data_IF_281563023951
#
_entry.id   IF_281563023951
#
_cell.length_a   1.000
_cell.length_b   1.000
_cell.length_c   1.000
_cell.angle_alpha   90.00
_cell.angle_beta   90.00
_cell.angle_gamma   90.00
#
_symmetry.space_group_name_H-M   'P 1'
#
loop_
_entity.id
_entity.type
_entity.pdbx_description
1 polymer ?
#
# COMPACT_ATOMS: atom_id res chain seq x y z
N UNK A 1 -2.55 -42.91 -27.51
CA UNK A 1 -2.79 -43.97 -28.82
C UNK A 1 -3.70 -44.56 -28.14
N UNK A 2 -5.08 -44.80 -28.90
CA UNK A 2 -5.35 -46.56 -28.55
C UNK A 2 -6.89 -45.85 -27.74
N UNK A 3 -7.97 -46.62 -27.88
CA UNK A 3 -8.76 -46.67 -29.03
C UNK A 3 -10.58 -47.21 -28.80
N UNK A 4 -11.63 -46.61 -29.72
CA UNK A 4 -12.76 -46.86 -29.65
C UNK A 4 -13.04 -48.61 -28.79
N UNK A 5 -14.07 -48.87 -28.50
CA UNK A 5 -15.10 -49.65 -28.93
C UNK A 5 -16.36 -49.42 -27.91
N UNK A 6 -17.74 -49.23 -28.25
CA UNK A 6 -19.03 -49.92 -29.14
C UNK A 6 -19.64 -50.77 -27.87
N UNK A 7 -20.79 -50.72 -27.80
CA UNK A 7 -21.52 -51.97 -27.29
C UNK A 7 -23.22 -51.04 -26.83
N UNK A 8 -23.92 -51.12 -28.15
CA UNK A 8 -25.10 -51.88 -28.75
C UNK A 8 -25.92 -52.44 -28.13
N UNK A 9 -27.30 -52.70 -28.32
CA UNK A 9 -28.79 -53.18 -28.00
C UNK A 9 -29.81 -52.63 -27.18
N UNK A 10 -31.07 -52.57 -27.38
CA UNK A 10 -32.17 -53.10 -28.04
C UNK A 10 -32.94 -52.20 -28.08
N UNK A 11 -34.12 -52.46 -29.31
CA UNK A 11 -34.41 -53.61 -30.15
C UNK A 11 -36.03 -54.17 -29.52
N UNK A 12 -37.52 -53.95 -30.61
CA UNK A 12 -38.32 -54.64 -29.80
C UNK A 12 -39.90 -53.83 -30.48
N UNK A 13 -40.44 -54.06 -31.71
CA UNK A 13 -41.83 -54.46 -32.54
C UNK A 13 -42.85 -52.94 -31.96
N UNK A 14 -43.65 -53.11 -33.05
CA UNK A 14 -43.86 -53.90 -34.16
C UNK A 14 -44.74 -53.50 -35.13
N UNK A 15 -45.42 -53.95 -36.46
CA UNK A 15 -46.27 -54.08 -37.80
C UNK A 15 -47.52 -53.45 -37.39
N UNK A 16 -47.84 -52.80 -38.47
CA UNK A 16 -48.01 -53.52 -39.65
C UNK A 16 -50.05 -53.38 -39.91
N UNK A 17 -50.17 -53.06 -40.98
CA UNK A 17 -51.63 -53.01 -41.80
C UNK A 17 -51.86 -52.46 -43.07
N UNK A 18 -51.84 -52.81 -44.36
CA UNK A 18 -52.40 -52.63 -45.44
C UNK A 18 -53.71 -52.97 -45.52
N UNK A 19 -54.63 -52.00 -46.22
CA UNK A 19 -55.25 -52.69 -47.03
C UNK A 19 -55.63 -51.82 -48.53
N UNK A 20 -56.22 -52.65 -49.14
CA UNK A 20 -56.43 -52.15 -51.10
C UNK A 20 -57.50 -51.86 -51.73
N UNK A 21 -57.46 -51.26 -52.93
CA UNK A 21 -58.21 -51.25 -53.51
C UNK A 21 -59.44 -50.24 -54.06
N UNK A 22 -60.23 -49.28 -54.50
CA UNK A 22 -60.68 -49.92 -55.94
C UNK A 22 -61.00 -48.38 -56.67
N UNK A 23 -60.40 -48.41 -57.92
CA UNK A 23 -60.84 -46.87 -58.66
C UNK A 23 -61.98 -47.12 -58.94
N UNK A 24 -62.86 -45.85 -59.05
CA UNK A 24 -63.72 -45.38 -60.33
C UNK A 24 -63.63 -43.94 -60.46
N UNK A 25 -63.31 -44.14 -61.80
CA UNK A 25 -63.42 -42.70 -62.78
C UNK A 25 -64.92 -42.65 -63.07
N UNK A 26 -65.46 -41.25 -62.70
CA UNK A 26 -66.51 -40.29 -63.55
C UNK A 26 -65.87 -38.75 -63.66
N UNK A 27 -66.39 -38.47 -64.73
CA UNK A 27 -65.79 -37.08 -65.46
C UNK A 27 -67.23 -36.36 -65.89
N UNK A 28 -67.42 -34.92 -66.01
CA UNK A 28 -66.64 -33.97 -65.21
C UNK A 28 -68.37 -33.18 -64.88
N UNK A 29 -68.22 -32.16 -63.65
CA UNK A 29 -69.27 -30.94 -64.03
C UNK A 29 -68.67 -29.79 -63.63
N UNK A 30 -68.51 -28.97 -64.36
CA UNK A 30 -68.16 -27.46 -64.55
C UNK A 30 -69.03 -26.45 -63.56
N UNK A 31 -68.58 -26.25 -62.68
CA UNK A 31 -68.69 -24.69 -62.01
C UNK A 31 -67.58 -24.83 -60.95
N UNK A 32 -67.29 -23.22 -61.25
CA UNK A 32 -66.70 -22.27 -59.80
C UNK A 32 -65.39 -22.67 -59.90
N UNK A 33 -64.21 -21.44 -60.84
CA UNK A 33 -63.21 -21.11 -60.88
C UNK A 33 -62.69 -20.58 -59.33
N UNK A 34 -62.56 -21.10 -58.09
CA UNK A 34 -61.89 -20.58 -56.75
C UNK A 34 -60.45 -20.59 -57.08
N UNK A 35 -59.51 -19.43 -58.03
CA UNK A 35 -58.13 -18.81 -57.63
C UNK A 35 -58.50 -19.17 -55.82
N UNK A 36 -57.68 -20.06 -55.99
CA UNK A 36 -56.72 -19.97 -54.84
C UNK A 36 -55.42 -19.85 -54.66
N UNK A 37 -55.58 -18.50 -54.58
CA UNK A 37 -54.46 -17.30 -54.18
C UNK A 37 -53.80 -18.31 -52.88
N UNK A 38 -53.11 -18.80 -53.12
CA UNK A 38 -51.60 -18.45 -52.01
C UNK A 38 -50.85 -17.48 -52.43
N UNK A 39 -51.45 -16.68 -51.11
CA UNK A 39 -51.21 -15.37 -50.78
C UNK A 39 -50.05 -15.42 -50.23
N UNK A 40 -48.72 -15.30 -51.04
CA UNK A 40 -47.37 -15.28 -50.52
C UNK A 40 -47.53 -14.54 -49.46
N UNK A 41 -46.98 -14.74 -48.55
CA UNK A 41 -46.98 -13.90 -47.06
C UNK A 41 -45.83 -13.05 -47.80
N UNK A 42 -46.20 -12.16 -47.89
CA UNK A 42 -45.04 -10.67 -48.12
C UNK A 42 -43.85 -11.02 -46.85
N UNK A 43 -42.99 -11.20 -47.07
CA UNK A 43 -42.33 -10.72 -46.06
C UNK A 43 -42.40 -9.21 -45.30
N UNK A 44 -42.92 -8.94 -44.00
CA UNK A 44 -42.84 -7.85 -43.35
C UNK A 44 -41.55 -6.98 -43.91
N UNK A 45 -40.99 -6.67 -44.23
CA UNK A 45 -39.57 -5.77 -44.32
C UNK A 45 -39.73 -4.96 -43.55
N UNK A 46 -38.83 -4.79 -42.69
CA UNK A 46 -39.00 -3.14 -41.59
C UNK A 46 -38.90 -2.17 -42.18
N UNK A 47 -39.52 -1.49 -42.27
CA UNK A 47 -39.55 -0.10 -42.48
C UNK A 47 -37.94 0.88 -42.69
N UNK A 48 -37.84 1.61 -43.45
CA UNK A 48 -36.72 2.29 -43.22
C UNK A 48 -36.52 3.32 -41.80
N UNK A 49 -37.93 3.59 -41.65
CA UNK A 49 -38.46 4.11 -40.02
C UNK A 49 -37.99 3.72 -38.98
N UNK A 50 -38.08 2.73 -38.97
CA UNK A 50 -38.08 1.16 -38.35
C UNK A 50 -36.77 0.78 -37.74
N UNK A 51 -35.48 0.90 -39.08
CA UNK A 51 -34.43 0.70 -39.26
C UNK A 51 -33.57 1.47 -38.33
N UNK A 52 -33.79 2.97 -39.00
CA UNK A 52 -33.76 3.88 -38.30
C UNK A 52 -33.71 4.48 -36.15
N UNK A 53 -34.94 3.83 -36.12
CA UNK A 53 -35.15 3.72 -34.57
C UNK A 53 -34.09 3.02 -34.15
N UNK A 54 -34.17 1.60 -34.64
CA UNK A 54 -33.45 0.57 -34.55
C UNK A 54 -31.94 0.98 -33.90
N UNK A 55 -31.14 1.61 -35.27
CA UNK A 55 -30.06 1.64 -35.32
C UNK A 55 -30.02 3.03 -33.82
N UNK A 56 -30.66 3.62 -34.15
CA UNK A 56 -30.83 4.55 -32.75
C UNK A 56 -30.33 4.50 -31.52
N UNK A 57 -31.56 3.57 -31.00
CA UNK A 57 -31.82 2.49 -29.97
C UNK A 57 -30.61 1.48 -29.73
N UNK A 58 -30.28 1.53 -30.74
CA UNK A 58 -29.02 0.59 -30.46
C UNK A 58 -27.33 1.32 -30.28
N UNK A 59 -27.25 2.44 -31.00
CA UNK A 59 -26.41 3.15 -30.89
C UNK A 59 -26.44 4.17 -29.28
N UNK A 60 -27.39 4.38 -28.84
CA UNK A 60 -27.59 5.00 -27.30
C UNK A 60 -27.15 4.34 -26.39
N UNK A 61 -28.09 2.26 -26.92
CA UNK A 61 -27.82 1.58 -25.42
C UNK A 61 -25.92 1.23 -25.43
N UNK A 62 -25.43 1.32 -26.87
CA UNK A 62 -24.08 0.98 -26.29
C UNK A 62 -22.97 1.94 -26.30
N UNK A 63 -23.82 3.24 -26.18
CA UNK A 63 -23.03 4.04 -25.57
C UNK A 63 -22.97 4.20 -23.89
N UNK A 64 -24.39 3.54 -23.84
CA UNK A 64 -24.72 3.72 -21.93
C UNK A 64 -23.50 3.15 -21.60
N UNK A 65 -24.06 1.51 -22.19
CA UNK A 65 -23.12 0.52 -21.94
C UNK A 65 -21.70 0.76 -21.69
N UNK A 66 -21.29 1.81 -22.71
CA UNK A 66 -19.79 1.74 -22.72
C UNK A 66 -19.14 3.30 -21.16
N UNK A 67 -20.44 4.11 -21.41
CA UNK A 67 -19.95 4.42 -20.12
C UNK A 67 -20.19 3.98 -18.81
N UNK A 68 -20.85 3.36 -18.88
CA UNK A 68 -21.45 2.01 -17.79
C UNK A 68 -19.60 1.52 -17.13
N UNK A 69 -19.02 0.46 -17.74
CA UNK A 69 -18.28 -0.02 -18.09
C UNK A 69 -16.76 0.78 -17.81
N UNK A 70 -17.22 2.49 -18.42
CA UNK A 70 -15.49 2.98 -18.28
C UNK A 70 -15.71 3.75 -16.71
N UNK A 71 -17.19 3.74 -16.26
CA UNK A 71 -17.22 4.45 -14.94
C UNK A 71 -17.01 3.57 -13.75
N UNK A 72 -17.18 2.11 -14.28
CA UNK A 72 -16.69 0.65 -12.97
C UNK A 72 -15.49 0.82 -13.40
N UNK A 73 -14.76 0.91 -14.28
CA UNK A 73 -13.28 0.46 -14.46
C UNK A 73 -12.79 1.61 -13.77
N UNK A 74 -12.96 2.92 -13.85
CA UNK A 74 -12.41 3.72 -12.83
C UNK A 74 -12.32 3.49 -11.24
N UNK A 75 -13.97 3.15 -10.84
CA UNK A 75 -14.21 2.64 -9.26
C UNK A 75 -13.33 1.88 -9.23
N UNK A 76 -13.14 0.48 -9.63
CA UNK A 76 -12.02 -0.26 -9.89
C UNK A 76 -10.87 0.22 -9.75
N UNK A 77 -10.25 1.03 -10.56
CA UNK A 77 -8.84 0.93 -10.68
C UNK A 77 -8.59 2.01 -9.43
N UNK A 78 -9.18 2.89 -8.69
CA UNK A 78 -9.28 3.90 -7.49
C UNK A 78 -9.40 2.83 -6.59
N UNK A 79 -9.70 1.73 -6.16
CA UNK A 79 -10.37 1.09 -5.03
C UNK A 79 -9.32 0.05 -5.21
N UNK A 80 -8.23 -0.02 -5.95
CA UNK A 80 -6.85 -1.09 -6.13
C UNK A 80 -6.31 0.09 -5.81
N UNK A 81 -5.85 1.25 -5.81
CA UNK A 81 -4.55 2.21 -5.67
C UNK A 81 -5.33 2.12 -4.17
N UNK A 82 -6.16 2.69 -3.41
CA UNK A 82 -6.62 2.73 -2.09
C UNK A 82 -6.03 1.51 -1.81
N UNK A 83 -6.52 0.41 -1.97
CA UNK A 83 -6.52 -0.94 -1.02
C UNK A 83 -4.87 -1.60 -1.23
N UNK A 84 -3.95 -0.57 -2.06
CA UNK A 84 -2.20 -1.22 -2.46
C UNK A 84 -1.49 -0.11 -1.14
N UNK A 85 -2.04 0.95 -1.24
CA UNK A 85 -1.88 1.58 -0.59
C UNK A 85 -2.07 1.52 1.39
N UNK A 86 -3.40 0.92 1.44
CA UNK A 86 -3.69 0.69 2.62
C UNK A 86 -2.86 -0.64 3.72
N UNK A 87 -3.08 -1.02 2.56
CA UNK A 87 -1.90 -2.72 2.80
C UNK A 87 -0.60 -2.50 3.42
N UNK A 88 -0.06 -1.37 2.75
CA UNK A 88 1.65 -1.28 2.94
C UNK A 88 1.24 -0.42 4.28
N UNK A 89 0.55 0.49 4.55
CA UNK A 89 0.67 1.44 5.94
C UNK A 89 0.66 0.75 6.47
N UNK A 90 -0.74 -0.45 6.77
CA UNK A 90 -0.97 -1.16 7.52
C UNK A 90 0.46 -2.46 8.01
N UNK A 91 0.86 -3.18 7.35
CA UNK A 91 2.07 -3.91 7.56
C UNK A 91 2.98 -3.07 8.27
N UNK A 92 3.18 -1.68 7.66
CA UNK A 92 4.38 -1.01 8.23
C UNK A 92 4.09 -0.66 9.78
N UNK A 93 3.35 -0.37 9.78
CA UNK A 93 2.60 0.04 11.02
C UNK A 93 2.81 -1.04 12.28
N UNK A 94 1.61 -2.47 11.68
CA UNK A 94 2.11 -3.56 12.44
C UNK A 94 3.05 -3.79 13.14
N UNK A 95 4.60 -3.64 12.24
CA UNK A 95 5.91 -3.53 12.19
C UNK A 95 6.67 -3.00 13.28
N UNK A 96 6.35 -1.69 13.53
CA UNK A 96 6.15 -0.76 14.31
C UNK A 96 5.76 -0.52 15.16
N UNK A 97 4.37 -1.02 15.57
CA UNK A 97 3.47 -2.08 16.98
C UNK A 97 4.48 -2.73 18.06
N UNK A 98 5.23 -3.47 16.74
CA UNK A 98 6.00 -4.82 17.70
C UNK A 98 7.17 -4.20 17.89
N UNK A 99 8.12 -3.47 17.21
CA UNK A 99 9.29 -3.00 17.75
C UNK A 99 9.23 -1.64 18.70
N UNK A 100 8.31 -1.06 18.52
CA UNK A 100 8.04 0.02 19.81
C UNK A 100 7.56 -0.56 21.19
N UNK A 101 6.66 -1.50 20.78
CA UNK A 101 6.43 -2.25 22.14
C UNK A 101 7.67 -3.02 23.08
N UNK A 102 9.00 -3.51 22.11
CA UNK A 102 9.95 -4.00 22.83
C UNK A 102 11.09 -3.07 22.40
N UNK A 103 10.39 -1.68 22.90
CA UNK A 103 11.66 -1.00 23.23
C UNK A 103 12.27 -0.69 24.97
N UNK A 104 13.35 -0.81 24.76
CA UNK A 104 14.22 -0.64 26.18
C UNK A 104 14.30 0.72 26.16
N UNK A 105 13.28 0.98 27.59
CA UNK A 105 13.38 2.36 28.32
C UNK A 105 13.32 2.74 28.99
N UNK A 106 14.89 2.36 29.39
CA UNK A 106 15.96 3.06 30.58
C UNK A 106 16.47 4.14 30.52
N UNK A 107 16.67 5.10 31.67
CA UNK A 107 17.24 6.04 31.81
C UNK A 107 18.77 6.07 31.29
N UNK A 108 19.62 5.31 31.43
CA UNK A 108 20.74 4.70 30.76
C UNK A 108 21.36 3.86 29.79
N UNK A 109 20.06 3.91 28.70
CA UNK A 109 20.07 4.09 27.56
C UNK A 109 20.05 4.74 26.38
N UNK A 110 20.88 4.95 25.58
CA UNK A 110 20.48 5.98 24.35
C UNK A 110 19.53 5.52 23.30
N UNK A 111 18.83 6.99 22.90
CA UNK A 111 18.05 6.98 21.30
C UNK A 111 18.60 7.85 20.85
N UNK A 112 18.39 7.28 19.09
CA UNK A 112 18.52 8.51 18.19
C UNK A 112 16.79 9.22 17.85
N UNK A 113 16.89 9.99 18.81
CA UNK A 113 15.58 10.63 18.70
C UNK A 113 15.15 12.00 17.82
N UNK A 114 14.46 12.62 17.20
CA UNK A 114 14.12 14.26 16.95
C UNK A 114 14.46 14.62 18.24
N UNK A 115 15.03 16.05 18.33
CA UNK A 115 15.49 16.76 19.37
C UNK A 115 15.89 18.04 18.95
N UNK A 116 15.67 19.06 19.83
CA UNK A 116 15.72 20.15 19.40
C UNK A 116 17.62 20.88 19.98
N UNK A 117 17.82 21.72 18.85
CA UNK A 117 19.23 22.12 19.20
C UNK A 117 19.09 22.88 20.80
N UNK A 118 18.21 23.11 20.91
CA UNK A 118 18.04 24.29 22.37
C UNK A 118 18.43 23.19 23.76
N UNK A 119 18.65 22.18 24.01
CA UNK A 119 18.74 21.57 25.25
C UNK A 119 20.38 21.72 25.54
N UNK A 120 20.79 22.44 26.56
CA UNK A 120 22.07 22.77 26.72
C UNK A 120 22.96 21.78 27.21
N UNK A 121 22.36 20.55 27.28
CA UNK A 121 23.05 19.37 27.93
C UNK A 121 23.31 18.05 26.44
N UNK A 122 22.48 19.03 25.25
CA UNK A 122 22.57 17.85 23.75
C UNK A 122 23.77 18.65 23.10
N UNK A 123 24.79 18.18 23.02
CA UNK A 123 25.79 18.67 21.62
C UNK A 123 25.35 17.99 20.67
N UNK A 124 24.82 16.94 20.58
CA UNK A 124 24.47 16.31 19.23
C UNK A 124 23.23 15.96 18.76
N UNK A 125 21.96 16.73 19.36
CA UNK A 125 20.97 16.81 19.30
C UNK A 125 20.75 17.55 17.72
N UNK A 126 20.21 17.42 16.99
CA UNK A 126 20.31 17.64 15.39
C UNK A 126 18.70 17.43 15.22
N UNK A 127 17.97 18.73 15.04
CA UNK A 127 16.90 19.32 14.35
C UNK A 127 16.69 18.18 13.14
N UNK A 128 16.05 17.13 13.03
CA UNK A 128 15.57 16.37 11.68
C UNK A 128 14.38 17.56 10.92
N UNK A 129 14.70 17.71 9.48
CA UNK A 129 14.07 18.39 8.59
C UNK A 129 14.14 17.45 7.36
N UNK A 130 12.67 17.59 6.79
CA UNK A 130 11.70 16.76 5.77
C UNK A 130 11.92 15.14 6.32
N UNK A 131 12.27 14.07 5.55
CA UNK A 131 12.16 12.79 6.07
C UNK A 131 13.15 12.74 7.31
N UNK A 132 12.33 12.27 8.24
CA UNK A 132 12.91 11.76 9.83
C UNK A 132 13.59 10.50 9.76
N UNK A 133 14.02 9.92 10.73
CA UNK A 133 15.03 9.22 11.34
C UNK A 133 14.77 8.89 12.86
N UNK A 134 14.43 7.36 13.26
CA UNK A 134 14.44 7.03 14.44
C UNK A 134 15.35 5.99 14.87
N UNK A 135 16.23 5.77 16.12
CA UNK A 135 16.74 3.97 16.22
C UNK A 135 16.57 4.06 17.80
N UNK A 136 16.46 2.75 18.30
CA UNK A 136 16.87 2.60 19.72
C UNK A 136 17.17 0.94 19.64
N UNK A 137 17.13 1.00 21.28
CA UNK A 137 17.76 -0.37 21.64
C UNK A 137 16.51 -1.41 21.54
N UNK A 138 16.42 -2.68 21.25
CA UNK A 138 14.62 -3.06 21.52
C UNK A 138 14.89 -4.54 21.89
N UNK A 139 14.26 -5.12 22.43
CA UNK A 139 14.15 -6.98 22.76
C UNK A 139 13.67 -8.01 21.10
N UNK A 140 13.78 -7.25 20.69
CA UNK A 140 13.24 -7.63 19.01
C UNK A 140 14.56 -8.56 18.27
N UNK A 141 14.63 -9.47 18.19
CA UNK A 141 15.41 -9.75 17.55
C UNK A 141 15.97 -9.52 16.17
N UNK A 142 17.08 -9.19 16.04
CA UNK A 142 17.56 -8.19 15.17
C UNK A 142 19.02 -9.46 14.34
N UNK A 143 19.69 -9.40 13.32
CA UNK A 143 20.63 -9.85 12.75
C UNK A 143 22.11 -8.74 12.50
N UNK A 144 23.66 -9.66 12.55
CA UNK A 144 24.52 -8.95 12.43
C UNK A 144 24.68 -9.59 10.98
N UNK A 145 25.28 -8.17 10.48
CA UNK A 145 25.96 -8.56 9.08
C UNK A 145 27.28 -8.90 8.87
N UNK A 146 28.04 -9.20 10.32
CA UNK A 146 29.17 -8.74 10.43
C UNK A 146 29.70 -10.47 10.55
N UNK A 147 29.18 -10.82 11.76
CA UNK A 147 29.19 -12.61 11.82
C UNK A 147 28.37 -13.57 10.81
N UNK A 148 28.14 -12.94 9.85
CA UNK A 148 26.94 -13.70 8.51
C UNK A 148 25.65 -14.53 9.24
N UNK A 149 25.61 -14.50 9.94
CA UNK A 149 24.17 -15.47 10.93
C UNK A 149 23.51 -15.29 12.32
N UNK A 150 24.46 -14.14 13.01
CA UNK A 150 23.78 -13.94 14.49
C UNK A 150 22.94 -13.04 14.85
N UNK A 151 21.91 -14.12 14.99
CA UNK A 151 20.57 -13.85 15.70
C UNK A 151 21.33 -13.45 17.00
N UNK A 152 20.40 -12.11 17.50
CA UNK A 152 20.40 -11.86 19.20
C UNK A 152 19.76 -11.37 18.94
N UNK A 153 18.82 -11.91 20.88
CA UNK A 153 17.74 -11.17 21.17
C UNK A 153 17.57 -9.63 21.70
N UNK A 154 18.97 -8.72 21.68
CA UNK A 154 18.79 -7.82 21.93
C UNK A 154 19.45 -7.11 20.01
N UNK A 155 18.41 -5.96 19.71
CA UNK A 155 18.68 -5.24 18.86
C UNK A 155 19.01 -3.88 18.69
N UNK A 156 19.40 -3.00 17.18
CA UNK A 156 19.69 -1.64 17.31
C UNK A 156 17.94 -1.84 15.98
N UNK A 157 16.56 -1.40 16.57
CA UNK A 157 15.57 -0.87 15.33
C UNK A 157 15.92 1.05 15.13
N UNK A 158 15.76 0.38 13.79
CA UNK A 158 15.50 2.17 13.50
C UNK A 158 14.70 1.92 12.40
N UNK A 159 14.53 3.32 11.91
CA UNK A 159 13.43 3.72 10.95
C UNK A 159 14.00 5.06 9.90
N UNK A 160 13.67 4.99 8.21
CA UNK A 160 14.10 5.84 7.82
C UNK A 160 13.56 5.88 6.55
N UNK A 161 13.28 7.32 6.15
CA UNK A 161 13.47 6.67 4.18
C UNK A 161 15.19 6.74 3.74
N UNK A 162 14.65 5.93 2.83
CA UNK A 162 16.44 5.80 1.86
C UNK A 162 16.53 6.93 1.35
N UNK A 163 17.54 7.47 1.33
CA UNK A 163 18.28 8.33 0.87
C UNK A 163 19.62 8.40 -0.03
N UNK A 164 19.13 8.11 -1.43
CA UNK A 164 20.38 7.29 -2.24
C UNK A 164 20.01 7.87 -3.39
N UNK A 165 21.14 7.70 -4.72
CA UNK A 165 20.29 7.80 -5.80
C UNK A 165 20.04 6.66 -6.23
N UNK A 166 19.87 5.39 -5.73
CA UNK A 166 19.97 4.26 -6.51
C UNK A 166 18.01 3.85 -6.17
N UNK A 167 17.63 2.62 -6.88
CA UNK A 167 16.62 1.97 -7.28
C UNK A 167 15.46 2.05 -6.13
N UNK A 168 16.09 2.05 -4.90
CA UNK A 168 15.68 2.02 -3.51
C UNK A 168 15.37 3.51 -2.96
N UNK A 169 15.52 4.44 -3.47
CA UNK A 169 15.45 5.66 -3.28
C UNK A 169 13.84 5.92 -2.63
N UNK A 170 13.75 7.19 -1.76
CA UNK A 170 12.62 7.53 -1.83
C UNK A 170 11.80 6.23 -1.20
N UNK A 171 11.71 5.35 -0.42
CA UNK A 171 11.10 4.33 -0.29
C UNK A 171 11.48 4.15 1.15
N UNK A 172 10.72 3.44 2.87
CA UNK A 172 10.53 3.09 3.90
C UNK A 172 11.80 1.87 3.80
N UNK A 173 12.90 2.30 4.69
CA UNK A 173 13.64 1.26 5.46
C UNK A 173 13.45 0.83 7.08
N UNK A 174 13.68 -0.34 7.58
CA UNK A 174 14.06 -0.58 8.78
C UNK A 174 15.61 -1.30 8.79
N UNK A 175 16.32 -0.77 10.55
CA UNK A 175 17.41 -1.56 10.71
C UNK A 175 16.72 -2.43 11.52
N UNK A 176 17.20 -3.71 11.40
CA UNK A 176 17.17 -4.42 12.35
C UNK A 176 18.93 -5.55 12.69
N UNK A 177 19.34 -4.53 13.36
CA UNK A 177 21.10 -4.99 13.43
C UNK A 177 21.04 -5.94 14.68
N UNK A 178 21.45 -6.85 15.02
CA UNK A 178 21.85 -7.40 16.26
C UNK A 178 23.13 -6.84 17.28
N UNK A 179 22.70 -7.01 18.52
CA UNK A 179 24.09 -7.08 19.32
C UNK A 179 24.61 -8.07 20.42
N UNK A 180 25.90 -8.96 19.88
CA UNK A 180 26.67 -9.57 20.12
C UNK A 180 27.05 -9.59 21.72
N UNK A 181 26.91 -10.69 22.64
CA UNK A 181 27.54 -10.41 23.63
C UNK A 181 28.36 -9.96 24.18
N UNK A 182 28.87 -9.02 25.12
CA UNK A 182 30.65 -8.91 25.29
C UNK A 182 31.31 -10.12 25.66
N UNK A 183 32.86 -10.10 25.07
CA UNK A 183 33.68 -10.39 25.04
C UNK A 183 33.30 -11.95 23.48
N UNK A 184 31.95 -11.82 22.88
CA UNK A 184 31.69 -12.93 22.43
C UNK A 184 32.19 -12.48 20.52
N UNK A 185 32.90 -11.53 20.41
CA UNK A 185 33.82 -10.68 19.00
C UNK A 185 34.11 -9.63 19.41
N UNK A 186 35.31 -9.26 18.73
CA UNK A 186 35.94 -7.93 18.64
C UNK A 186 35.81 -7.29 17.54
N UNK A 187 34.74 -7.35 16.83
CA UNK A 187 34.03 -6.86 15.57
C UNK A 187 33.57 -5.23 15.69
N UNK A 188 33.85 -4.57 14.92
CA UNK A 188 33.06 -3.08 15.13
C UNK A 188 31.51 -3.26 14.32
N UNK A 189 30.53 -2.82 14.57
CA UNK A 189 29.54 -2.21 13.60
C UNK A 189 30.16 -1.21 12.43
N UNK A 190 29.16 -0.78 11.72
CA UNK A 190 29.54 0.52 10.40
C UNK A 190 29.86 1.39 11.44
N UNK A 191 28.95 1.93 12.32
CA UNK A 191 29.53 3.50 13.05
C UNK A 191 30.28 3.24 13.68
N UNK A 192 31.59 1.84 13.51
CA UNK A 192 33.14 2.12 14.54
C UNK A 192 32.79 1.48 15.65
N UNK A 193 31.56 1.29 16.46
CA UNK A 193 31.54 0.84 17.82
C UNK A 193 31.70 -0.39 17.89
N UNK A 194 32.18 -1.37 18.96
CA UNK A 194 32.07 -2.52 19.42
C UNK A 194 30.84 -3.13 19.18
N UNK A 195 30.21 -4.29 18.12
CA UNK A 195 29.23 -5.27 17.88
C UNK A 195 28.57 -5.73 18.92
N UNK A 196 28.57 -5.46 20.40
CA UNK A 196 28.33 -5.99 21.74
C UNK A 196 27.33 -5.33 22.21
N UNK A 197 26.63 -6.09 23.27
CA UNK A 197 25.44 -5.25 24.03
C UNK A 197 26.15 -4.64 25.37
N UNK A 198 26.75 -3.34 24.54
CA UNK A 198 26.74 -2.57 25.92
C UNK A 198 25.85 -1.01 24.98
N UNK A 199 25.53 -0.88 26.14
CA UNK A 199 24.46 0.64 25.40
C UNK A 199 25.51 2.16 24.84
N UNK A 200 25.69 2.29 24.20
CA UNK A 200 26.72 3.36 23.82
C UNK A 200 26.15 4.39 23.65
N UNK A 201 26.65 5.38 23.70
CA UNK A 201 26.10 7.23 23.79
C UNK A 201 27.00 7.68 22.74
N UNK A 202 26.95 8.54 21.81
CA UNK A 202 25.64 8.39 21.38
C UNK A 202 25.36 7.76 20.57
N UNK A 203 23.64 6.98 20.51
CA UNK A 203 23.12 6.21 19.56
C UNK A 203 23.56 6.70 18.28
N UNK A 204 24.12 6.48 16.78
CA UNK A 204 23.72 6.83 15.83
C UNK A 204 23.96 5.66 14.86
N UNK A 205 22.87 4.76 14.50
CA UNK A 205 23.22 3.94 13.16
C UNK A 205 23.63 4.37 12.14
N UNK A 206 23.38 5.25 11.64
CA UNK A 206 22.97 5.80 10.42
C UNK A 206 24.82 6.67 10.20
N UNK A 207 25.58 7.03 11.08
CA UNK A 207 26.99 7.76 10.40
C UNK A 207 27.98 6.28 9.51
N UNK A 208 27.65 5.23 9.34
CA UNK A 208 28.46 4.55 8.14
C UNK A 208 27.64 3.49 8.27
N UNK A 209 27.31 3.47 6.65
CA UNK A 209 26.29 2.78 6.12
C UNK A 209 26.67 1.30 5.15
N UNK A 210 27.74 1.02 5.07
CA UNK A 210 28.45 0.53 4.32
C UNK A 210 27.58 -1.52 4.10
N UNK A 211 26.90 -1.76 5.24
CA UNK A 211 26.84 -3.09 5.36
C UNK A 211 25.79 -3.19 6.22
N UNK A 212 24.54 -2.11 6.59
CA UNK A 212 23.95 -2.49 7.83
C UNK A 212 22.82 -3.26 7.41
N UNK A 213 21.88 -4.16 7.96
CA UNK A 213 21.30 -5.30 7.79
C UNK A 213 19.62 -4.40 7.51
N UNK A 214 19.45 -3.79 6.66
CA UNK A 214 18.47 -2.90 5.80
C UNK A 214 17.22 -3.74 5.22
N UNK A 215 16.09 -3.28 5.66
CA UNK A 215 14.97 -4.23 4.85
C UNK A 215 14.06 -3.11 4.29
N UNK A 216 13.64 -2.92 2.79
CA UNK A 216 12.79 -2.18 2.80
C UNK A 216 11.29 -2.75 3.16
N UNK A 217 10.61 -1.83 4.38
CA UNK A 217 9.30 -2.21 4.57
C UNK A 217 8.37 -1.61 3.57
N UNK A 218 8.76 -0.60 3.54
CA UNK A 218 7.34 0.19 2.61
C UNK A 218 7.88 0.78 1.33
N UNK A 219 7.53 -0.26 0.34
CA UNK A 219 7.93 0.35 -1.05
C UNK A 219 7.89 1.38 -1.31
N UNK A 220 6.49 1.77 -0.89
CA UNK A 220 5.95 3.08 -1.60
C UNK A 220 5.40 4.17 -0.51
N UNK A 221 6.35 4.08 0.58
CA UNK A 221 6.42 5.02 1.62
C UNK A 221 7.67 5.85 1.37
N UNK A 222 6.76 7.09 0.93
CA UNK A 222 7.83 8.47 0.79
C UNK A 222 8.03 9.22 1.68
N UNK A 223 7.37 9.57 2.48
CA UNK A 223 7.42 10.16 3.94
C UNK A 223 7.15 9.72 5.13
N UNK A 224 8.07 9.88 5.78
CA UNK A 224 8.25 9.80 7.19
C UNK A 224 8.18 10.66 7.79
N UNK A 225 7.16 10.76 8.97
CA UNK A 225 7.53 12.03 10.07
C UNK A 225 6.79 11.60 11.34
N UNK A 226 7.62 11.85 12.69
CA UNK A 226 6.89 11.75 13.99
C UNK A 226 7.09 12.99 14.86
N UNK A 227 6.38 12.67 16.19
CA UNK A 227 5.99 13.57 16.97
C UNK A 227 5.89 13.18 18.40
N UNK A 228 5.86 13.32 19.46
CA UNK A 228 5.16 12.92 20.83
C UNK A 228 4.61 13.20 21.44
N UNK A 229 3.66 12.60 21.74
CA UNK A 229 2.77 13.14 23.14
C UNK A 229 3.31 12.55 24.66
N UNK A 230 3.61 13.81 24.98
CA UNK A 230 4.09 14.35 26.53
C UNK A 230 2.80 13.40 27.41
N UNK A 231 3.29 13.56 28.75
CA UNK A 231 2.32 12.63 29.71
C UNK A 231 1.68 13.77 30.11
N UNK A 232 1.90 14.68 29.90
CA UNK A 232 1.07 16.62 30.36
C UNK A 232 -0.26 16.49 29.50
N UNK A 233 -0.03 15.81 28.21
CA UNK A 233 -1.58 16.04 27.08
C UNK A 233 -0.76 16.58 25.95
N UNK A 234 0.71 17.06 26.02
CA UNK A 234 1.65 18.03 24.65
C UNK A 234 1.40 17.27 23.86
N UNK A 235 1.39 17.94 22.83
CA UNK A 235 2.13 17.44 21.30
C UNK A 235 3.44 18.44 20.87
N UNK A 236 4.49 17.06 21.20
CA UNK A 236 5.74 17.68 21.04
C UNK A 236 6.85 17.69 19.95
N UNK A 237 7.80 18.23 19.30
CA UNK A 237 8.54 18.22 18.29
C UNK A 237 9.88 17.07 19.04
N UNK A 238 9.62 17.09 20.65
CA UNK A 238 11.00 16.46 21.42
C UNK A 238 10.20 15.69 22.49
N UNK A 239 11.26 14.66 22.72
CA UNK A 239 10.72 13.96 24.16
C UNK A 239 10.83 14.39 25.45
N UNK A 240 10.53 15.53 25.88
CA UNK A 240 10.55 15.81 27.24
C UNK A 240 9.98 18.10 27.26
N UNK A 241 10.05 17.73 28.03
CA UNK A 241 9.17 19.10 28.39
C UNK A 241 10.14 20.09 28.79
N UNK A 242 11.36 19.67 28.78
CA UNK A 242 12.09 20.91 29.62
C UNK A 242 13.15 21.12 28.66
N UNK A 243 13.45 22.68 28.00
CA UNK A 243 14.58 22.71 27.07
C UNK A 243 15.82 22.96 28.18
N UNK A 244 16.00 22.50 29.53
CA UNK A 244 17.41 22.54 30.02
C UNK A 244 17.76 20.88 30.21
N UNK A 245 16.99 19.95 29.89
CA UNK A 245 17.82 18.42 30.25
C UNK A 245 17.08 17.44 29.34
N UNK A 246 18.09 16.98 28.46
CA UNK A 246 17.45 15.65 28.09
C UNK A 246 17.07 14.52 28.56
N UNK A 247 15.76 13.71 28.73
CA UNK A 247 15.70 12.86 29.94
C UNK A 247 14.77 11.29 29.09
N UNK A 248 15.39 11.37 27.88
CA UNK A 248 15.15 10.80 26.68
C UNK A 248 13.73 10.28 26.41
N UNK A 249 12.97 9.11 26.72
CA UNK A 249 11.81 9.40 26.72
C UNK A 249 10.27 8.93 27.80
N UNK A 250 11.61 9.74 29.09
CA UNK A 250 10.79 9.84 30.15
C UNK A 250 9.62 10.15 30.40
N UNK A 251 9.37 11.36 29.50
CA UNK A 251 8.11 12.03 29.87
C UNK A 251 7.47 12.00 28.50
N UNK A 252 7.57 10.87 27.60
CA UNK A 252 6.70 10.51 26.69
C UNK A 252 5.68 9.78 27.14
N UNK A 253 4.32 9.89 26.75
CA UNK A 253 3.40 8.99 26.67
C UNK A 253 3.13 8.37 25.18
N UNK A 254 3.24 8.60 24.01
CA UNK A 254 3.10 7.81 22.62
C UNK A 254 4.41 8.88 22.05
N UNK A 255 4.80 7.69 20.87
CA UNK A 255 4.96 8.05 19.44
C UNK A 255 3.54 8.42 18.40
N UNK A 256 3.21 9.73 17.84
CA UNK A 256 2.62 9.40 17.08
C UNK A 256 4.04 9.43 15.67
N UNK A 257 3.40 8.56 14.43
CA UNK A 257 3.77 8.70 13.45
C UNK A 257 2.95 8.86 12.47
N UNK A 258 3.62 9.84 10.97
CA UNK A 258 3.07 10.20 10.24
C UNK A 258 3.35 9.57 8.87
N UNK A 259 2.83 9.31 7.66
CA UNK A 259 3.57 8.55 6.70
C UNK A 259 2.78 9.31 4.90
N UNK A 260 3.08 9.22 4.03
CA UNK A 260 2.98 9.44 2.83
C UNK A 260 3.30 8.73 2.28
N UNK A 261 2.03 7.95 1.69
CA UNK A 261 2.15 6.60 0.58
C UNK A 261 1.34 6.80 -0.81
N UNK A 262 1.74 6.38 -1.73
CA UNK A 262 1.58 6.55 -3.09
C UNK A 262 1.22 4.76 -3.94
N UNK A 263 -0.20 4.87 -4.29
CA UNK A 263 0.18 3.42 -4.66
C UNK A 263 1.25 3.00 -6.04
N UNK A 264 1.56 1.77 -6.32
CA UNK A 264 2.90 1.89 -7.26
C UNK A 264 2.88 2.02 -8.64
N UNK A 265 1.40 1.88 -9.17
CA UNK A 265 1.33 2.38 -10.45
C UNK A 265 1.32 4.19 -11.21
N UNK A 266 1.12 4.34 -9.65
CA UNK A 266 0.83 5.42 -9.80
C UNK A 266 2.38 6.40 -9.70
N UNK A 267 2.96 5.76 -8.37
CA UNK A 267 4.50 5.66 -8.14
C UNK A 267 5.46 5.99 -9.16
N UNK A 268 4.98 4.84 -10.01
CA UNK A 268 5.70 4.79 -11.93
C UNK A 268 5.96 5.61 -12.40
N UNK A 269 4.87 7.04 -12.32
CA UNK A 269 4.66 8.36 -13.06
C UNK A 269 6.05 9.68 -12.40
N UNK A 270 6.51 8.73 -11.45
CA UNK A 270 7.22 10.19 -10.72
C UNK A 270 8.67 9.64 -11.07
N UNK A 271 9.48 10.57 -11.31
CA UNK A 271 10.90 10.67 -10.68
C UNK A 271 11.39 10.45 -9.41
N UNK A 272 12.34 9.90 -8.72
CA UNK A 272 13.20 10.11 -7.78
C UNK A 272 13.07 11.57 -7.47
N UNK A 273 13.20 11.93 -7.96
CA UNK A 273 13.44 13.29 -7.55
C UNK A 273 12.76 13.77 -7.27
N UNK A 274 11.29 13.40 -8.64
CA UNK A 274 9.48 14.33 -7.97
C UNK A 274 9.63 13.86 -6.58
N UNK A 275 9.77 12.78 -6.30
CA UNK A 275 9.03 12.13 -5.29
C UNK A 275 9.73 12.67 -3.35
N UNK A 276 11.32 12.91 -3.76
CA UNK A 276 12.14 13.72 -2.57
C UNK A 276 11.52 15.00 -2.52
N UNK A 277 11.34 15.99 -3.79
CA UNK A 277 10.73 17.17 -3.69
C UNK A 277 9.67 17.65 -3.66
N UNK A 278 8.46 16.24 -3.54
CA UNK A 278 7.14 15.89 -2.86
C UNK A 278 7.51 16.22 -1.33
N UNK A 279 8.28 15.33 -1.06
CA UNK A 279 8.40 15.03 0.21
C UNK A 279 8.90 16.18 1.37
N UNK A 280 9.73 17.22 0.69
CA UNK A 280 10.54 18.00 1.01
C UNK A 280 9.14 19.18 1.05
N UNK A 281 8.47 19.56 0.43
CA UNK A 281 7.12 19.90 0.73
C UNK A 281 6.00 19.96 1.57
N UNK A 282 6.01 18.44 2.07
CA UNK A 282 5.44 17.93 3.24
C UNK A 282 6.35 18.28 4.67
N UNK A 283 5.30 19.71 5.06
CA UNK A 283 6.30 20.14 6.46
C UNK A 283 6.69 19.27 7.46
N UNK A 284 7.48 20.10 8.35
CA UNK A 284 7.39 18.95 9.60
C UNK A 284 6.20 19.33 10.42
N UNK A 285 6.32 18.64 11.97
CA UNK A 285 5.72 19.20 12.80
C UNK A 285 6.02 20.43 13.65
N UNK A 286 5.22 21.17 13.50
CA UNK A 286 5.75 22.36 14.03
C UNK A 286 4.64 22.95 14.86
N UNK A 287 4.08 22.26 16.00
CA UNK A 287 3.15 22.65 16.94
C UNK A 287 1.89 22.76 16.33
N UNK A 288 1.54 21.66 15.37
CA UNK A 288 -0.24 21.71 14.71
C UNK A 288 -1.12 21.06 15.33
N UNK A 289 -2.07 20.99 16.07
CA UNK A 289 -2.69 20.51 16.61
C UNK A 289 -3.38 18.97 16.02
N UNK A 290 -3.68 18.20 16.55
CA UNK A 290 -4.44 16.73 16.42
C UNK A 290 -4.68 16.80 14.98
N UNK A 291 -4.65 16.17 13.59
CA UNK A 291 -4.59 15.75 12.61
C UNK A 291 -4.14 17.17 11.52
N UNK A 292 -4.20 18.65 11.96
CA UNK A 292 -3.35 19.35 11.47
C UNK A 292 -2.72 19.41 10.71
N UNK A 293 -1.64 18.53 11.12
CA UNK A 293 -0.53 18.35 10.37
C UNK A 293 -0.74 17.35 9.01
N UNK A 294 -1.70 16.17 8.80
CA UNK A 294 -2.02 15.60 8.17
C UNK A 294 -2.94 16.12 6.87
N UNK A 295 -4.18 17.58 7.59
CA UNK A 295 -4.52 18.69 6.75
C UNK A 295 -3.68 19.46 5.92
N UNK A 296 -2.63 19.67 6.56
CA UNK A 296 -1.44 20.69 5.70
C UNK A 296 -0.74 19.95 4.59
N UNK A 297 -0.40 18.74 4.87
CA UNK A 297 0.38 17.89 3.96
C UNK A 297 -0.97 17.28 2.80
N UNK A 298 -2.27 17.37 2.85
CA UNK A 298 -3.25 17.04 1.95
C UNK A 298 -3.50 18.56 1.39
N UNK A 299 -3.77 19.69 1.96
CA UNK A 299 -3.19 20.55 0.90
C UNK A 299 -2.20 21.09 0.13
N UNK A 300 -0.76 20.83 1.05
CA UNK A 300 -0.03 20.70 -0.09
C UNK A 300 0.08 19.88 -1.10
N UNK A 301 -0.29 18.47 -1.45
CA UNK A 301 -0.10 17.44 -2.28
C UNK A 301 -1.35 18.24 -3.42
N UNK A 302 -2.30 19.11 -3.17
CA UNK A 302 -3.77 19.16 -3.78
C UNK A 302 -2.93 20.29 -4.73
N UNK A 303 -2.51 21.92 -3.83
CA UNK A 303 -1.80 22.33 -4.17
C UNK A 303 -0.73 22.11 -5.29
N UNK A 304 -0.19 21.23 -5.42
CA UNK A 304 0.92 20.79 -6.45
C UNK A 304 0.58 21.59 -7.90
N UNK A 305 0.83 22.09 -8.51
CA UNK A 305 0.89 21.99 -10.03
C UNK A 305 1.74 21.40 -11.14
N UNK A 306 2.87 21.50 -10.07
CA UNK A 306 3.96 20.69 -11.61
C UNK A 306 4.14 19.11 -11.80
N UNK A 307 3.77 18.18 -10.57
CA UNK A 307 3.69 16.98 -11.04
C UNK A 307 1.96 16.58 -11.56
N UNK A 308 2.51 15.02 -11.86
CA UNK A 308 1.09 15.06 -12.49
C UNK A 308 -0.11 14.70 -11.90
N UNK A 309 -1.32 15.05 -11.84
CA UNK A 309 -2.62 15.29 -10.91
C UNK A 309 -3.10 13.53 -10.96
N UNK A 310 -3.07 12.34 -11.94
CA UNK A 310 -2.89 11.22 -11.97
C UNK A 310 -2.39 10.53 -10.82
N UNK A 311 -1.01 11.10 -10.40
CA UNK A 311 -0.19 10.38 -9.55
C UNK A 311 -0.63 11.40 -7.77
N UNK A 312 -0.60 12.60 -8.11
CA UNK A 312 -0.89 13.16 -6.53
C UNK A 312 -2.53 13.10 -5.71
N UNK A 313 -3.19 12.14 -7.10
CA UNK A 313 -4.69 12.10 -6.24
C UNK A 313 -4.50 10.35 -5.43
N UNK A 314 -3.48 9.37 -6.14
CA UNK A 314 -3.32 8.64 -5.33
C UNK A 314 -2.42 8.43 -4.33
N UNK A 315 -2.31 9.90 -3.65
CA UNK A 315 -1.10 9.97 -2.36
C UNK A 315 -2.03 9.93 -1.39
N UNK A 316 -1.97 8.93 0.11
CA UNK A 316 -2.73 8.57 1.03
C UNK A 316 -1.93 9.03 2.59
N UNK A 317 -2.69 9.76 3.28
CA UNK A 317 -1.56 10.31 4.21
C UNK A 317 -1.94 9.32 5.42
N UNK A 318 -0.95 9.18 6.35
CA UNK A 318 -1.92 8.01 7.38
C UNK A 318 -1.37 9.15 8.67
N UNK A 319 -2.07 8.62 9.87
CA UNK A 319 -0.97 9.21 11.13
C UNK A 319 -1.92 7.94 12.26
N UNK A 320 -0.84 7.15 13.19
CA UNK A 320 -0.95 6.63 14.27
C UNK A 320 -0.17 6.36 15.28
N UNK A 321 -0.96 6.70 16.34
CA UNK A 321 -0.47 6.63 17.83
C UNK A 321 0.16 5.53 18.38
N UNK A 322 1.75 5.28 18.57
CA UNK A 322 2.06 4.51 19.48
C UNK A 322 2.41 4.58 21.04
N UNK A 323 1.30 3.97 21.97
CA UNK A 323 1.39 4.30 23.54
C UNK A 323 2.53 3.94 24.07
N UNK A 324 3.51 4.31 24.69
CA UNK A 324 4.04 3.81 25.44
C UNK A 324 4.19 3.07 26.73
N UNK A 325 3.58 1.82 26.96
CA UNK A 325 2.93 1.52 28.04
C UNK A 325 3.91 2.06 29.50
N UNK A 326 3.49 2.30 30.21
CA UNK A 326 4.53 2.56 31.19
C UNK A 326 5.17 0.81 31.75
N UNK A 327 6.20 1.10 31.59
CA UNK A 327 7.45 -0.39 31.87
C UNK A 327 7.28 -0.46 33.38
N UNK A 328 7.01 -1.56 33.83
CA UNK A 328 7.30 -1.90 35.42
C UNK A 328 8.55 -1.65 35.51
N UNK A 329 8.84 -0.75 36.16
CA UNK A 329 11.00 -0.52 36.33
C UNK A 329 10.99 -1.84 37.03
#
# INVERSE_FOLDING_TARGET
>A
MRDYKTNAAADVVGTSRCDVRTAQRAVPTIYELQVAHTRAKRPNGFTLAELLVSMGVLVMLTLLATQLLNSAAKIITLGHKQMDADSQARELFDRMAIDFAQMVRRSDVDYYLKSSTTANDCTLCTRQRGNDQIAFYSTVPGWSAITGAQQSPVSIIGYRIHVSADTLSNRMERLGEALVWNGATSDTRSDGKPASVIFWAPLNPWASVTNSPFDVIGHDVFRFEYRYLLKNGDLSATPWYATSSVRGLQDVSAIIVNIAVIDPKSRALLSNSDLAALAEDLADYGGQSPGGLLAAWRASVDGNTTLPRTALSSVRLYERSFYLSPGSL
#
